data_IF_551727117802
#
_entry.id   IF_551727117802
#
_cell.length_a   1.000
_cell.length_b   1.000
_cell.length_c   1.000
_cell.angle_alpha   90.00
_cell.angle_beta   90.00
_cell.angle_gamma   90.00
#
_symmetry.space_group_name_H-M   'P 1'
#
loop_
_entity.id
_entity.type
_entity.pdbx_description
1 polymer ?
#
# COMPACT_ATOMS: atom_id res chain seq x y z
N UNK A 1 39.89 -24.19 12.98
CA UNK A 1 39.26 -25.59 12.60
C UNK A 1 38.88 -25.69 14.03
N UNK A 2 37.14 -25.45 13.92
CA UNK A 2 37.09 -26.06 15.65
C UNK A 2 35.71 -26.37 15.12
N UNK A 3 35.47 -27.70 14.96
CA UNK A 3 34.13 -28.22 14.53
C UNK A 3 33.31 -29.04 15.95
N UNK A 4 32.04 -28.90 16.33
CA UNK A 4 31.10 -29.50 16.90
C UNK A 4 29.95 -29.12 17.10
N UNK A 5 28.70 -30.37 17.07
CA UNK A 5 27.81 -30.86 16.18
C UNK A 5 26.41 -30.03 16.83
N UNK A 6 25.58 -30.22 15.24
CA UNK A 6 24.15 -30.68 15.19
C UNK A 6 23.36 -30.78 16.54
N UNK A 7 22.51 -30.42 16.69
CA UNK A 7 21.22 -30.43 17.21
C UNK A 7 20.04 -30.57 16.26
N UNK A 8 19.33 -31.89 16.41
CA UNK A 8 17.71 -31.52 15.20
C UNK A 8 16.75 -31.36 16.46
N UNK A 9 16.36 -30.63 16.53
CA UNK A 9 14.63 -31.06 17.30
C UNK A 9 13.75 -30.85 15.99
N UNK A 10 13.49 -31.64 16.02
CA UNK A 10 12.02 -31.94 15.07
C UNK A 10 10.67 -31.91 16.36
N UNK A 11 9.86 -31.24 16.11
CA UNK A 11 8.27 -30.67 16.78
C UNK A 11 7.66 -30.68 15.98
N UNK A 12 6.68 -31.35 14.96
CA UNK A 12 5.47 -31.44 15.08
C UNK A 12 4.59 -30.36 14.92
N UNK A 13 3.64 -30.23 13.69
CA UNK A 13 2.02 -29.97 13.44
C UNK A 13 1.31 -29.32 14.47
N UNK A 14 0.28 -28.02 14.32
CA UNK A 14 -0.82 -27.88 14.33
C UNK A 14 -1.02 -27.55 12.78
N UNK A 15 -2.18 -27.54 12.45
CA UNK A 15 -2.81 -27.81 10.83
C UNK A 15 -4.39 -27.46 11.62
N UNK A 16 -5.05 -26.31 12.04
CA UNK A 16 -6.15 -26.03 11.90
C UNK A 16 -7.23 -25.71 10.98
N UNK A 17 -7.48 -26.48 10.34
CA UNK A 17 -8.68 -26.75 9.35
C UNK A 17 -9.97 -26.90 9.66
N UNK A 18 -11.15 -25.81 9.59
CA UNK A 18 -12.32 -26.29 10.53
C UNK A 18 -13.53 -25.41 10.23
N UNK A 19 -13.50 -24.83 8.73
CA UNK A 19 -14.55 -23.97 8.10
C UNK A 19 -16.20 -24.73 9.16
N UNK A 20 -16.96 -23.56 9.27
CA UNK A 20 -18.30 -23.82 8.78
C UNK A 20 -19.06 -22.75 9.79
N UNK A 21 -19.91 -21.70 9.14
CA UNK A 21 -21.12 -21.73 9.58
C UNK A 21 -21.95 -21.47 8.25
N UNK A 22 -23.70 -22.07 7.81
CA UNK A 22 -24.23 -22.07 6.67
C UNK A 22 -25.72 -21.04 7.34
N UNK A 23 -26.29 -20.55 6.05
CA UNK A 23 -26.58 -19.44 6.13
C UNK A 23 -28.64 -19.75 6.55
N UNK A 24 -29.33 -18.37 6.97
CA UNK A 24 -30.51 -18.07 6.97
C UNK A 24 -30.93 -16.67 6.69
N UNK A 25 -31.63 -16.37 5.43
CA UNK A 25 -32.54 -15.29 5.67
C UNK A 25 -33.84 -15.82 5.92
N UNK A 26 -34.90 -15.79 6.28
CA UNK A 26 -35.68 -14.45 6.00
C UNK A 26 -36.14 -12.91 7.31
N UNK A 27 -36.57 -12.42 6.80
CA UNK A 27 -37.75 -10.99 7.10
C UNK A 27 -38.16 -11.21 8.59
N UNK A 28 -37.52 -9.84 9.25
CA UNK A 28 -38.68 -9.41 10.12
C UNK A 28 -38.95 -8.02 9.80
N UNK A 29 -39.87 -7.38 9.59
CA UNK A 29 -40.25 -5.81 9.70
C UNK A 29 -40.15 -5.34 10.70
N UNK A 30 -39.39 -4.29 11.32
CA UNK A 30 -39.90 -3.34 12.42
C UNK A 30 -39.71 -1.95 11.88
N UNK A 31 -40.94 -1.15 11.57
CA UNK A 31 -40.86 0.22 11.66
C UNK A 31 -40.05 0.53 12.91
N UNK A 32 -39.27 1.80 13.11
CA UNK A 32 -38.83 2.43 14.55
C UNK A 32 -38.87 3.57 13.96
N UNK A 33 -39.92 4.38 14.13
CA UNK A 33 -39.46 5.40 13.71
C UNK A 33 -38.30 6.38 14.97
N UNK A 34 -37.08 6.66 14.09
CA UNK A 34 -36.56 7.61 14.42
C UNK A 34 -36.56 8.98 14.16
N UNK A 35 -36.31 10.07 15.63
CA UNK A 35 -36.37 11.14 15.49
C UNK A 35 -35.03 11.51 14.80
N UNK A 36 -35.49 13.19 14.37
CA UNK A 36 -33.80 13.43 13.13
C UNK A 36 -33.27 13.58 13.98
N UNK A 37 -32.27 13.27 14.05
CA UNK A 37 -30.13 13.57 14.52
C UNK A 37 -29.92 14.68 13.70
N UNK A 38 -29.72 15.40 13.66
CA UNK A 38 -28.55 16.23 12.56
C UNK A 38 -27.15 15.59 12.85
N UNK A 39 -27.20 15.31 11.37
CA UNK A 39 -26.27 14.43 10.94
C UNK A 39 -24.95 15.18 10.13
N UNK A 40 -24.05 15.09 11.25
CA UNK A 40 -22.98 16.20 10.17
C UNK A 40 -22.93 15.96 8.86
N UNK A 41 -22.13 17.27 8.20
CA UNK A 41 -22.05 16.93 6.75
C UNK A 41 -21.21 15.82 6.49
N UNK A 42 -21.74 15.06 5.35
CA UNK A 42 -21.03 13.91 4.67
C UNK A 42 -19.43 14.84 4.40
N UNK A 43 -18.16 14.07 5.23
CA UNK A 43 -17.03 14.55 4.62
C UNK A 43 -16.96 14.16 2.81
N UNK A 44 -16.27 15.20 2.33
CA UNK A 44 -16.04 15.28 1.17
C UNK A 44 -15.79 13.98 0.20
N UNK A 45 -16.98 13.17 -0.29
CA UNK A 45 -16.52 11.83 -1.21
C UNK A 45 -15.78 12.36 -2.16
N UNK A 46 -14.39 12.07 -1.47
CA UNK A 46 -13.55 12.58 -3.16
C UNK A 46 -14.09 11.56 -4.67
N UNK A 47 -14.31 12.30 -5.37
CA UNK A 47 -15.45 12.00 -6.74
C UNK A 47 -14.30 11.01 -6.95
N UNK A 48 -14.53 10.17 -7.81
CA UNK A 48 -14.07 8.54 -8.28
C UNK A 48 -13.05 9.57 -9.97
N UNK A 49 -11.42 9.34 -9.27
CA UNK A 49 -10.99 9.97 -10.72
C UNK A 49 -11.10 9.46 -11.68
N UNK A 50 -11.30 9.99 -12.67
CA UNK A 50 -11.31 9.57 -14.43
C UNK A 50 -10.38 8.80 -14.67
N UNK A 51 -10.88 7.73 -15.23
CA UNK A 51 -9.46 6.73 -16.25
C UNK A 51 -8.48 7.73 -16.78
N UNK A 52 -6.90 7.55 -16.58
CA UNK A 52 -5.97 7.99 -16.82
C UNK A 52 -5.68 9.61 -15.82
N UNK A 53 -6.55 9.68 -14.97
CA UNK A 53 -5.99 11.14 -13.62
C UNK A 53 -4.64 11.00 -13.30
N UNK A 54 -4.17 12.02 -12.91
CA UNK A 54 -2.91 12.53 -11.89
C UNK A 54 -3.61 12.68 -10.99
N UNK A 55 -3.62 12.60 -9.12
CA UNK A 55 -4.09 13.06 -8.02
C UNK A 55 -2.54 13.96 -8.11
N UNK A 56 -2.14 15.10 -7.35
CA UNK A 56 -1.42 15.72 -6.81
C UNK A 56 -1.80 16.43 -5.34
N UNK A 57 -1.37 16.27 -4.24
CA UNK A 57 -1.70 16.56 -3.35
C UNK A 57 -1.25 18.23 -2.88
N UNK A 58 -1.62 18.37 -2.17
CA UNK A 58 -1.72 20.36 -1.82
C UNK A 58 -0.21 20.30 -1.63
N UNK A 59 0.60 19.36 -1.37
CA UNK A 59 2.53 19.83 -1.47
C UNK A 59 2.96 19.51 -2.92
N UNK A 60 2.68 19.15 -4.24
CA UNK A 60 2.95 18.96 -5.13
C UNK A 60 3.17 17.63 -5.55
N UNK A 61 3.12 16.85 -4.68
CA UNK A 61 3.56 15.34 -4.35
C UNK A 61 2.15 14.82 -5.67
N UNK A 62 2.79 13.94 -6.67
CA UNK A 62 1.81 13.05 -7.36
C UNK A 62 1.85 11.71 -6.64
N UNK A 63 0.86 11.79 -5.94
CA UNK A 63 0.05 10.51 -4.97
C UNK A 63 -0.58 9.38 -5.38
N UNK A 64 -1.31 9.60 -7.01
CA UNK A 64 -2.37 8.59 -7.95
C UNK A 64 -1.44 8.63 -9.37
N UNK A 65 -1.53 7.67 -9.90
CA UNK A 65 -1.53 8.16 -11.60
C UNK A 65 -2.66 6.53 -11.69
N UNK A 66 -3.92 7.39 -12.39
CA UNK A 66 -4.69 6.14 -12.46
C UNK A 66 -4.93 5.30 -13.88
N UNK A 67 -4.00 4.50 -14.33
CA UNK A 67 -3.53 3.87 -14.71
C UNK A 67 -2.76 2.42 -14.35
N UNK A 68 -2.93 0.96 -15.21
CA UNK A 68 -2.58 -0.13 -14.52
C UNK A 68 -0.73 -0.17 -14.89
N UNK A 69 -0.39 -0.50 -13.31
CA UNK A 69 1.26 -0.67 -13.61
C UNK A 69 1.72 -1.30 -14.47
N UNK A 70 2.87 -1.05 -15.08
CA UNK A 70 3.57 -2.39 -16.04
C UNK A 70 4.71 -2.73 -15.42
N UNK A 71 5.10 -1.75 -14.16
CA UNK A 71 6.26 -2.11 -13.53
C UNK A 71 6.46 -4.06 -13.28
N UNK A 72 7.47 -4.52 -13.47
CA UNK A 72 8.28 -5.85 -13.44
C UNK A 72 7.74 -6.36 -12.16
N UNK A 73 7.90 -7.53 -12.15
CA UNK A 73 8.23 -8.25 -10.54
C UNK A 73 9.29 -7.64 -9.99
N UNK A 74 10.23 -7.97 -10.74
CA UNK A 74 11.70 -7.13 -10.24
C UNK A 74 11.79 -5.88 -9.38
N UNK A 75 11.07 -5.07 -10.51
CA UNK A 75 10.91 -3.77 -10.25
C UNK A 75 10.03 -3.67 -9.45
N UNK A 76 8.88 -4.02 -8.69
CA UNK A 76 8.00 -3.75 -7.77
C UNK A 76 8.39 -4.22 -6.40
N UNK A 77 9.15 -5.49 -6.46
CA UNK A 77 9.83 -5.94 -5.28
C UNK A 77 11.01 -5.34 -4.83
N UNK A 78 11.95 -4.67 -5.94
CA UNK A 78 13.10 -3.40 -5.34
C UNK A 78 12.29 -1.88 -5.13
N UNK A 79 11.53 -1.57 -5.33
CA UNK A 79 11.00 -0.37 -5.15
C UNK A 79 10.14 -0.55 -3.82
N UNK A 80 9.54 -1.86 -3.59
CA UNK A 80 8.47 -1.98 -2.33
C UNK A 80 9.96 -2.25 -0.98
N UNK A 81 10.77 -3.13 -1.45
CA UNK A 81 11.61 -3.01 -0.41
C UNK A 81 12.58 -2.01 -0.16
N UNK A 82 12.91 -0.97 -1.07
CA UNK A 82 13.36 0.21 -0.54
C UNK A 82 12.64 1.09 -0.07
N UNK A 83 11.32 1.42 -0.24
CA UNK A 83 10.21 1.94 0.62
C UNK A 83 10.09 1.60 1.76
N UNK A 84 9.99 0.10 1.80
CA UNK A 84 10.26 -0.25 3.59
C UNK A 84 11.03 0.12 4.23
N UNK A 85 12.20 0.17 3.68
CA UNK A 85 13.67 0.75 4.48
C UNK A 85 13.83 1.75 4.96
N UNK A 86 13.40 3.07 3.77
CA UNK A 86 12.95 4.64 4.36
C UNK A 86 12.02 4.41 5.12
N UNK A 87 10.91 3.93 5.15
CA UNK A 87 9.87 4.00 6.13
C UNK A 87 10.10 3.36 7.16
N UNK A 88 11.18 2.60 7.78
CA UNK A 88 11.45 2.21 8.66
C UNK A 88 12.59 2.30 9.19
N UNK A 89 12.79 3.53 8.71
CA UNK A 89 14.34 4.37 9.28
C UNK A 89 13.03 5.60 9.71
N UNK A 90 11.94 6.29 9.43
CA UNK A 90 11.54 6.78 9.96
C UNK A 90 10.44 6.68 11.42
N UNK A 91 11.06 7.57 12.40
CA UNK A 91 10.67 7.25 14.03
C UNK A 91 8.85 7.54 13.88
N UNK A 92 7.95 7.27 13.10
CA UNK A 92 6.94 7.22 12.86
C UNK A 92 6.19 6.55 11.71
N UNK A 93 4.74 6.51 11.53
CA UNK A 93 3.67 5.57 11.29
C UNK A 93 4.00 5.08 10.06
N UNK A 94 4.32 4.19 9.41
CA UNK A 94 4.29 4.13 8.17
C UNK A 94 3.27 4.66 6.84
N UNK A 95 1.77 4.74 6.89
CA UNK A 95 1.19 5.02 6.14
C UNK A 95 0.65 6.72 6.46
N UNK A 96 1.33 6.96 7.51
CA UNK A 96 1.39 8.61 7.13
C UNK A 96 2.75 9.67 6.87
N UNK A 97 3.31 8.49 6.58
CA UNK A 97 4.93 8.83 5.85
C UNK A 97 4.80 8.57 4.45
N UNK A 98 3.55 7.84 3.44
CA UNK A 98 3.82 7.65 2.50
C UNK A 98 3.87 8.79 0.95
N UNK A 99 3.14 10.00 1.52
CA UNK A 99 3.53 10.72 0.53
C UNK A 99 5.36 11.83 0.91
N UNK A 100 5.49 11.63 2.36
CA UNK A 100 7.04 12.36 2.38
C UNK A 100 7.99 11.19 1.64
N UNK A 101 8.21 9.95 1.32
CA UNK A 101 8.37 9.27 0.64
C UNK A 101 8.67 9.27 -0.70
N UNK A 102 7.29 9.54 -1.21
CA UNK A 102 6.92 10.06 -2.90
C UNK A 102 7.37 11.15 -2.71
N UNK A 103 7.32 12.10 -1.98
CA UNK A 103 8.84 13.70 -2.24
C UNK A 103 9.61 13.13 -2.55
N UNK A 104 10.16 12.32 -1.98
CA UNK A 104 11.81 11.77 -2.02
C UNK A 104 11.90 11.22 -3.62
N UNK A 105 11.15 10.69 -3.74
CA UNK A 105 11.49 9.97 -5.42
C UNK A 105 11.30 11.03 -6.37
N UNK A 106 10.13 11.98 -6.29
CA UNK A 106 9.94 13.03 -7.08
C UNK A 106 11.12 14.05 -6.98
N UNK A 107 11.71 14.07 -6.73
CA UNK A 107 12.83 15.13 -6.67
C UNK A 107 13.85 15.26 -7.65
N UNK A 108 13.88 15.88 -8.55
CA UNK A 108 15.28 15.60 -9.29
C UNK A 108 16.26 15.18 -9.56
N UNK A 109 17.16 15.29 -8.63
CA UNK A 109 18.01 14.11 -8.21
C UNK A 109 17.79 13.09 -7.81
N UNK A 110 16.69 12.60 -7.70
CA UNK A 110 16.30 10.84 -7.21
C UNK A 110 16.37 10.05 -8.31
N UNK A 111 17.37 9.01 -7.99
CA UNK A 111 17.39 7.96 -8.90
C UNK A 111 18.29 6.32 -8.09
N UNK A 112 17.66 6.16 -7.74
CA UNK A 112 17.40 4.96 -7.15
C UNK A 112 16.61 3.48 -7.35
N UNK A 113 16.40 2.51 -6.78
CA UNK A 113 14.98 1.44 -6.52
C UNK A 113 14.14 1.59 -6.42
N UNK A 114 13.55 2.82 -5.21
CA UNK A 114 12.30 3.09 -5.21
C UNK A 114 11.85 3.73 -6.43
N UNK A 115 12.69 4.38 -7.35
CA UNK A 115 12.09 4.40 -8.81
C UNK A 115 12.59 4.25 -9.92
N UNK A 116 12.86 2.31 -9.72
CA UNK A 116 13.22 1.71 -10.85
C UNK A 116 14.72 2.12 -10.84
N UNK A 117 15.08 2.81 -10.89
CA UNK A 117 16.55 3.16 -10.90
C UNK A 117 16.35 4.12 -12.05
N UNK A 118 15.06 5.40 -12.60
CA UNK A 118 14.79 5.98 -13.36
C UNK A 118 14.62 7.66 -12.81
N UNK A 119 15.16 8.59 -12.94
CA UNK A 119 14.35 9.88 -12.34
C UNK A 119 12.88 9.64 -12.82
N UNK A 120 12.46 10.32 -11.69
CA UNK A 120 10.60 10.51 -12.01
C UNK A 120 10.52 10.92 -12.86
N UNK A 121 10.42 12.31 -13.48
CA UNK A 121 10.25 12.68 -14.93
C UNK A 121 10.74 11.81 -16.39
N UNK A 122 11.64 10.49 -15.87
CA UNK A 122 11.85 9.87 -17.43
C UNK A 122 11.15 8.74 -16.56
N UNK A 123 10.33 8.46 -15.94
CA UNK A 123 8.95 7.85 -15.85
C UNK A 123 7.98 7.49 -16.88
N UNK A 124 7.07 6.33 -17.56
CA UNK A 124 6.19 6.56 -18.02
C UNK A 124 4.76 6.45 -17.18
N UNK A 125 3.59 6.88 -17.44
CA UNK A 125 2.60 7.03 -16.15
C UNK A 125 2.55 5.74 -15.72
N UNK A 126 2.61 4.32 -16.13
CA UNK A 126 2.69 3.39 -15.60
C UNK A 126 3.48 2.82 -14.87
N UNK A 127 4.70 3.04 -15.12
CA UNK A 127 5.94 3.15 -14.45
C UNK A 127 5.71 3.95 -13.14
N UNK A 128 5.09 5.43 -12.78
CA UNK A 128 4.51 6.10 -11.76
C UNK A 128 3.73 5.44 -10.87
N UNK A 129 2.48 4.92 -11.73
CA UNK A 129 1.62 4.27 -11.14
C UNK A 129 1.91 2.79 -10.37
N UNK A 130 3.03 2.17 -10.53
CA UNK A 130 3.92 1.18 -10.14
C UNK A 130 4.90 1.30 -8.68
N UNK A 131 5.43 2.97 -9.16
CA UNK A 131 6.24 3.42 -7.85
C UNK A 131 5.40 4.00 -7.07
N UNK A 132 4.38 4.62 -7.21
CA UNK A 132 3.28 4.63 -6.22
C UNK A 132 2.34 3.43 -5.31
N UNK A 133 2.45 2.63 -6.01
CA UNK A 133 1.54 1.03 -5.51
C UNK A 133 2.96 0.37 -4.83
N UNK A 134 4.10 0.42 -5.58
CA UNK A 134 5.15 -0.54 -4.36
C UNK A 134 5.22 0.68 -3.04
N UNK A 135 4.98 2.01 -3.16
CA UNK A 135 5.14 3.04 -1.77
C UNK A 135 4.00 2.70 -0.68
N UNK A 136 3.31 2.37 -1.19
CA UNK A 136 1.59 1.67 -0.46
C UNK A 136 1.84 0.61 0.24
N UNK A 137 2.32 -0.27 -0.47
CA UNK A 137 2.39 -1.75 0.00
C UNK A 137 3.01 -1.16 1.08
N UNK A 138 4.58 -0.89 0.50
CA UNK A 138 5.55 -0.81 1.91
C UNK A 138 4.90 -0.26 3.00
N UNK A 139 4.20 1.08 3.22
CA UNK A 139 3.49 1.17 4.16
C UNK A 139 2.17 0.36 4.75
N UNK A 140 1.80 -0.51 4.02
CA UNK A 140 0.84 -1.21 4.52
C UNK A 140 1.35 -2.85 4.87
N UNK A 141 2.85 -3.35 4.99
CA UNK A 141 3.97 -4.30 5.25
C UNK A 141 3.50 -5.42 4.71
N UNK A 142 3.34 -4.85 2.82
CA UNK A 142 2.87 -5.44 1.83
C UNK A 142 4.18 -6.36 1.02
N UNK A 143 5.06 -5.57 1.20
CA UNK A 143 6.60 -5.96 0.63
C UNK A 143 6.84 -6.95 1.18
N UNK A 144 6.54 -8.54 0.03
CA UNK A 144 6.64 -9.74 0.60
C UNK A 144 6.66 -10.79 -0.68
#
# INVERSE_FOLDING_TARGET
MRSYPILVFAAATVALAGCSSHPEAPTASSTTTATPISEPPPLPQEAPLRAGAVAVSPRGVTTVVDVPSDATESQYGQACHAAKLWLDEQRAEPRTLVEDYLKTLQAPEANGPGSFNTPWVQLTPAQQAGVIMAANAAANGECG
#
